data_IF_568592387320
#
_entry.id   IF_568592387320
#
_cell.length_a   1.000
_cell.length_b   1.000
_cell.length_c   1.000
_cell.angle_alpha   90.00
_cell.angle_beta   90.00
_cell.angle_gamma   90.00
#
_symmetry.space_group_name_H-M   'P 1'
#
loop_
_entity.id
_entity.type
_entity.pdbx_description
1 polymer ?
#
# COMPACT_ATOMS: atom_id res chain seq x y z
N UNK A 1 -14.71 -9.48 -17.53
CA UNK A 1 -13.72 -9.57 -16.34
C UNK A 1 -12.47 -10.31 -16.56
N UNK A 2 -11.03 -9.86 -16.51
CA UNK A 2 -10.00 -10.05 -16.51
C UNK A 2 -9.52 -11.66 -15.38
N UNK A 3 -9.96 -11.65 -14.54
CA UNK A 3 -9.75 -12.07 -13.08
C UNK A 3 -9.61 -13.52 -13.37
N UNK A 4 -9.39 -14.50 -14.75
CA UNK A 4 -9.36 -15.00 -14.83
C UNK A 4 -8.01 -16.31 -14.06
N UNK A 5 -7.82 -17.25 -13.27
CA UNK A 5 -6.96 -17.81 -13.34
C UNK A 5 -5.68 -18.27 -14.42
N UNK A 6 -5.82 -18.13 -15.78
CA UNK A 6 -5.34 -17.93 -16.89
C UNK A 6 -4.56 -16.86 -16.95
N UNK A 7 -5.59 -15.84 -17.15
CA UNK A 7 -5.13 -14.20 -17.32
C UNK A 7 -3.74 -14.12 -16.11
N UNK A 8 -4.35 -14.12 -15.00
CA UNK A 8 -3.31 -13.53 -13.70
C UNK A 8 -2.28 -14.59 -13.66
N UNK A 9 -2.32 -15.86 -14.03
CA UNK A 9 -0.91 -16.49 -14.43
C UNK A 9 -0.06 -15.77 -15.54
N UNK A 10 -0.92 -15.59 -16.40
CA UNK A 10 0.20 -14.77 -17.28
C UNK A 10 0.74 -13.54 -17.22
N UNK A 11 -0.29 -12.89 -16.48
CA UNK A 11 0.52 -11.32 -16.29
C UNK A 11 1.81 -11.82 -15.27
N UNK A 12 1.75 -12.33 -13.74
CA UNK A 12 2.63 -13.24 -13.16
C UNK A 12 3.71 -13.55 -13.50
N UNK A 13 3.64 -14.36 -14.92
CA UNK A 13 4.99 -14.21 -15.24
C UNK A 13 5.67 -13.68 -16.69
N UNK A 14 4.52 -12.51 -16.81
CA UNK A 14 5.44 -11.44 -17.75
C UNK A 14 5.87 -10.64 -17.06
N UNK A 15 5.66 -10.16 -15.90
CA UNK A 15 6.50 -9.34 -15.21
C UNK A 15 7.92 -9.75 -15.06
N UNK A 16 8.00 -11.26 -14.69
CA UNK A 16 9.42 -11.34 -14.49
C UNK A 16 9.89 -11.00 -15.86
N UNK A 17 9.47 -11.34 -17.06
CA UNK A 17 10.19 -10.90 -17.91
C UNK A 17 10.38 -9.88 -18.59
N UNK A 18 9.37 -8.61 -18.26
CA UNK A 18 9.42 -7.41 -18.63
C UNK A 18 10.44 -6.80 -17.59
N UNK A 19 11.04 -7.37 -16.14
CA UNK A 19 11.69 -6.67 -15.00
C UNK A 19 13.34 -7.69 -15.17
N UNK A 20 13.21 -8.25 -15.93
CA UNK A 20 14.13 -9.24 -16.16
C UNK A 20 15.21 -9.46 -15.00
N UNK A 21 14.07 -10.49 -13.81
CA UNK A 21 14.83 -10.77 -13.12
C UNK A 21 13.99 -12.22 -12.28
N UNK A 22 14.73 -13.14 -11.16
CA UNK A 22 14.46 -14.17 -11.40
C UNK A 22 13.76 -14.24 -10.10
N UNK A 23 13.53 -13.36 -8.95
CA UNK A 23 12.67 -13.27 -8.15
C UNK A 23 11.81 -11.86 -7.56
N UNK A 24 11.16 -11.67 -6.96
CA UNK A 24 10.83 -10.06 -6.68
C UNK A 24 11.55 -10.02 -5.03
N UNK A 25 11.41 -8.66 -4.44
CA UNK A 25 11.89 -8.63 -3.30
C UNK A 25 10.58 -8.47 -2.71
N UNK A 26 10.02 -7.40 -2.99
CA UNK A 26 8.52 -7.39 -3.10
C UNK A 26 7.17 -7.55 -3.92
N UNK A 27 6.18 -7.75 -3.72
CA UNK A 27 4.96 -8.48 -4.71
C UNK A 27 3.81 -8.03 -3.44
N UNK A 28 2.78 -7.56 -4.21
CA UNK A 28 1.33 -7.07 -3.77
C UNK A 28 0.86 -7.42 -4.69
N UNK A 29 -0.59 -7.67 -4.06
CA UNK A 29 -2.02 -7.90 -4.61
C UNK A 29 -2.47 -6.30 -4.66
N UNK A 30 -3.22 -6.00 -6.18
CA UNK A 30 -3.02 -4.75 -6.43
C UNK A 30 -4.79 -4.39 -6.46
N UNK A 31 -4.98 -3.26 -5.53
CA UNK A 31 -5.78 -2.00 -5.23
C UNK A 31 -7.15 -2.88 -4.67
N UNK A 32 -6.55 -3.36 -3.29
CA UNK A 32 -7.46 -4.12 -2.60
C UNK A 32 -8.33 -2.95 -1.79
N UNK A 33 -9.95 -3.23 -1.67
CA UNK A 33 -10.53 -2.10 -1.32
C UNK A 33 -12.14 -1.79 -2.58
N UNK A 34 -11.42 -1.60 -3.91
CA UNK A 34 -12.34 -1.20 -4.59
C UNK A 34 -13.69 -2.57 -4.94
N UNK A 35 -14.53 -2.25 -4.62
CA UNK A 35 -15.70 -3.36 -5.18
C UNK A 35 -15.90 -4.90 -4.02
N UNK A 36 -15.32 -4.08 -2.70
CA UNK A 36 -15.89 -5.04 -1.87
C UNK A 36 -15.33 -6.25 -1.66
N UNK A 37 -15.16 -7.12 -0.86
CA UNK A 37 -14.98 -8.39 -0.83
C UNK A 37 -15.04 -9.41 -1.35
N UNK A 38 -16.18 -9.31 -2.17
CA UNK A 38 -16.98 -10.06 -3.47
C UNK A 38 -15.24 -9.89 -4.11
N UNK A 39 -14.82 -8.47 -4.83
CA UNK A 39 -13.98 -8.54 -6.14
C UNK A 39 -12.56 -9.12 -5.39
N UNK A 40 -12.47 -8.89 -4.50
CA UNK A 40 -11.02 -9.89 -3.58
C UNK A 40 -11.37 -11.08 -3.70
N UNK A 41 -12.37 -11.37 -3.45
CA UNK A 41 -12.61 -13.35 -3.34
C UNK A 41 -12.75 -14.00 -4.87
N UNK A 42 -13.26 -12.67 -6.00
CA UNK A 42 -13.36 -13.47 -7.70
C UNK A 42 -11.71 -13.17 -7.87
N UNK A 43 -10.79 -12.26 -7.35
CA UNK A 43 -9.24 -12.01 -7.95
C UNK A 43 -8.49 -12.86 -7.41
N UNK A 44 -8.50 -13.23 -6.11
CA UNK A 44 -7.66 -13.83 -4.79
C UNK A 44 -7.54 -15.53 -4.97
N UNK A 45 -9.24 -15.16 -4.08
CA UNK A 45 -9.75 -16.97 -3.53
C UNK A 45 -10.18 -17.80 -4.45
N UNK A 46 -10.79 -17.11 -5.16
CA UNK A 46 -12.08 -18.10 -6.23
C UNK A 46 -11.11 -19.05 -7.01
N UNK A 47 -10.44 -18.20 -8.05
CA UNK A 47 -9.19 -18.27 -8.52
C UNK A 47 -8.13 -18.98 -8.12
N UNK A 48 -7.86 -19.07 -7.09
CA UNK A 48 -6.68 -19.69 -6.73
C UNK A 48 -5.42 -19.17 -6.85
N UNK A 49 -5.19 -17.91 -6.70
CA UNK A 49 -4.21 -17.02 -6.88
C UNK A 49 -3.19 -16.57 -6.14
N UNK A 50 -4.33 -16.53 -4.61
CA UNK A 50 -3.30 -16.13 -3.08
C UNK A 50 -2.92 -17.15 -3.04
N UNK A 51 -3.14 -18.48 -3.22
CA UNK A 51 -2.37 -19.82 -2.43
C UNK A 51 -1.47 -19.98 -3.96
N UNK A 52 -1.30 -19.71 -5.01
CA UNK A 52 -0.43 -19.59 -5.46
C UNK A 52 0.65 -18.46 -5.61
N UNK A 53 0.68 -17.21 -5.13
CA UNK A 53 1.21 -16.40 -4.41
C UNK A 53 2.11 -16.81 -3.09
N UNK A 54 1.25 -17.52 -2.34
CA UNK A 54 1.68 -18.38 -0.96
C UNK A 54 2.90 -19.56 -1.69
N UNK A 55 2.36 -20.14 -2.54
CA UNK A 55 3.78 -20.97 -2.69
C UNK A 55 4.73 -20.40 -3.69
N UNK A 56 4.64 -19.22 -4.01
CA UNK A 56 5.72 -18.59 -5.09
C UNK A 56 6.60 -18.31 -3.62
N UNK A 57 6.11 -17.43 -2.57
CA UNK A 57 6.72 -17.39 -1.40
C UNK A 57 7.90 -18.03 -1.04
N UNK A 58 7.16 -19.49 -0.92
CA UNK A 58 7.88 -20.44 -0.37
C UNK A 58 9.03 -20.78 -1.27
N UNK A 59 8.85 -20.77 -2.24
CA UNK A 59 9.69 -20.76 -3.14
C UNK A 59 10.68 -20.17 -3.61
N UNK A 60 10.97 -18.85 -2.42
CA UNK A 60 11.83 -17.93 -3.30
C UNK A 60 11.64 -17.10 -4.15
N UNK A 61 10.27 -17.24 -5.31
CA UNK A 61 10.53 -16.13 -6.28
C UNK A 61 9.62 -15.11 -5.71
N UNK A 62 9.25 -14.99 -4.99
CA UNK A 62 8.59 -13.84 -4.09
C UNK A 62 9.37 -13.82 -2.40
N UNK A 63 9.86 -12.97 -2.34
CA UNK A 63 10.61 -12.78 -0.56
C UNK A 63 9.54 -12.21 0.86
N UNK A 64 8.47 -11.23 -0.03
CA UNK A 64 7.85 -10.36 0.90
C UNK A 64 6.13 -10.28 0.18
N UNK A 65 5.39 -10.71 0.77
CA UNK A 65 3.83 -10.65 0.04
C UNK A 65 3.39 -9.37 0.79
N UNK A 66 2.55 -8.58 0.08
CA UNK A 66 1.70 -7.70 0.96
C UNK A 66 0.81 -7.31 -0.85
N UNK A 67 0.03 -6.26 -0.20
CA UNK A 67 -0.90 -6.00 -1.06
C UNK A 67 -1.08 -3.97 -0.26
N UNK A 68 -2.15 -3.31 -1.80
CA UNK A 68 -2.17 -2.30 -1.74
C UNK A 68 -3.54 -1.80 -1.71
N UNK A 69 -3.87 -0.88 -0.55
CA UNK A 69 -5.16 -0.52 -0.36
C UNK A 69 -5.77 0.98 -0.70
N UNK A 70 -6.97 0.47 -1.17
CA UNK A 70 -7.78 1.93 -1.60
C UNK A 70 -8.98 1.44 -1.48
N UNK A 71 -9.84 2.19 -0.63
CA UNK A 71 -11.45 1.72 -0.26
C UNK A 71 -11.75 1.64 0.83
N UNK A 72 -12.67 0.78 1.02
CA UNK A 72 -13.47 0.55 3.03
C UNK A 72 -13.11 -0.18 3.65
N UNK A 73 -12.77 0.84 5.11
CA UNK A 73 -12.47 0.17 5.92
C UNK A 73 -12.53 -1.20 6.65
N UNK A 74 -14.05 -1.46 6.07
CA UNK A 74 -14.06 -3.41 6.63
C UNK A 74 -13.87 -4.24 5.67
N UNK A 75 -13.21 -4.02 4.16
CA UNK A 75 -12.26 -4.70 3.37
C UNK A 75 -11.09 -4.94 4.01
N UNK A 76 -10.45 -3.73 4.38
CA UNK A 76 -8.94 -3.22 4.85
C UNK A 76 -8.93 -4.56 6.19
N UNK A 77 -10.09 -4.56 6.95
CA UNK A 77 -10.39 -5.11 8.29
C UNK A 77 -10.23 -6.72 7.71
N UNK A 78 -11.22 -7.44 7.47
CA UNK A 78 -10.94 -8.24 6.35
C UNK A 78 -10.07 -8.88 6.23
N UNK A 79 -9.22 -8.03 4.95
CA UNK A 79 -8.07 -8.61 4.48
C UNK A 79 -7.18 -8.92 5.97
N UNK A 80 -6.32 -7.49 6.05
CA UNK A 80 -5.75 -7.89 7.74
C UNK A 80 -6.13 -8.95 8.20
N UNK A 81 -7.20 -9.14 8.96
CA UNK A 81 -7.54 -10.06 9.92
C UNK A 81 -6.97 -11.36 8.80
N UNK A 82 -6.85 -11.71 7.70
CA UNK A 82 -6.11 -12.74 6.92
C UNK A 82 -4.52 -13.41 7.53
N UNK A 83 -3.67 -12.22 8.12
CA UNK A 83 -2.69 -12.52 8.58
C UNK A 83 -2.62 -12.88 9.30
N UNK A 84 -3.26 -13.78 9.95
CA UNK A 84 -2.81 -14.92 11.05
C UNK A 84 -2.67 -16.33 10.53
N UNK A 85 -3.42 -16.35 8.91
CA UNK A 85 -2.94 -17.72 8.02
C UNK A 85 -1.77 -17.12 6.85
N UNK A 86 -2.20 -16.00 6.00
CA UNK A 86 -1.11 -15.54 5.15
C UNK A 86 0.17 -14.72 5.00
N UNK A 87 0.04 -14.00 6.77
CA UNK A 87 1.47 -13.49 6.78
C UNK A 87 2.06 -12.77 5.94
N UNK A 88 0.91 -11.53 5.86
CA UNK A 88 1.47 -10.39 5.12
C UNK A 88 2.68 -9.92 5.70
N UNK A 89 3.54 -9.60 4.70
CA UNK A 89 4.91 -8.70 5.03
C UNK A 89 4.81 -7.22 5.30
N UNK A 90 4.28 -6.91 4.48
CA UNK A 90 3.80 -5.02 4.32
C UNK A 90 2.60 -5.30 3.82
N UNK A 91 1.56 -3.86 3.71
CA UNK A 91 0.86 -3.24 3.38
C UNK A 91 0.91 -1.67 2.80
N UNK A 92 0.67 -1.60 1.53
CA UNK A 92 0.93 -0.59 1.14
C UNK A 92 -0.25 0.87 0.77
N UNK A 93 -0.32 1.71 2.00
CA UNK A 93 -1.56 2.34 2.10
C UNK A 93 -1.03 4.27 1.46
N UNK A 94 -2.04 4.56 1.28
CA UNK A 94 -2.14 6.45 1.05
C UNK A 94 -2.12 6.88 2.78
N UNK A 95 -0.68 8.11 2.35
CA UNK A 95 -0.39 8.72 3.84
C UNK A 95 0.38 9.63 3.76
N UNK A 96 -0.31 10.71 4.09
CA UNK A 96 -0.09 12.01 4.29
C UNK A 96 -0.17 12.82 5.19
N UNK A 97 0.31 13.93 5.42
CA UNK A 97 -0.66 15.00 6.74
C UNK A 97 -1.83 15.08 6.71
N UNK A 98 -2.20 15.66 5.22
CA UNK A 98 -3.73 16.11 5.58
C UNK A 98 -4.75 14.69 5.47
N UNK A 99 -4.54 13.47 4.74
CA UNK A 99 -5.08 12.49 4.95
C UNK A 99 -5.23 11.50 6.26
N UNK A 100 -3.85 11.84 6.84
CA UNK A 100 -3.82 11.14 8.24
C UNK A 100 -5.17 11.30 9.38
N UNK A 101 -5.87 11.98 9.25
CA UNK A 101 -7.21 12.79 9.64
C UNK A 101 -8.27 13.16 8.96
N UNK A 102 -8.24 13.11 8.11
CA UNK A 102 -9.06 13.47 7.00
C UNK A 102 -8.92 13.31 5.38
N UNK A 103 -8.82 12.13 5.32
CA UNK A 103 -9.48 11.44 4.06
C UNK A 103 -10.24 11.95 3.11
N UNK A 104 -9.61 11.99 2.03
CA UNK A 104 -10.38 12.90 0.57
C UNK A 104 -11.10 11.69 -0.41
N UNK A 105 -12.27 11.66 -0.58
CA UNK A 105 -12.56 10.48 -1.52
C UNK A 105 -12.55 9.39 -1.03
N UNK A 106 -12.22 8.05 -1.70
CA UNK A 106 -12.36 6.82 -1.13
C UNK A 106 -11.21 6.07 -0.37
N UNK A 107 -10.37 7.24 -0.04
CA UNK A 107 -9.19 7.09 1.30
C UNK A 107 -9.92 7.16 2.35
N UNK A 108 -9.43 6.12 3.39
CA UNK A 108 -9.57 6.47 4.79
C UNK A 108 -8.61 6.84 5.78
N UNK A 109 -8.90 7.24 6.71
CA UNK A 109 -7.87 8.10 7.41
C UNK A 109 -6.68 6.79 7.90
N UNK A 110 -5.56 7.64 7.32
CA UNK A 110 -4.24 6.44 7.42
C UNK A 110 -4.01 6.70 8.63
N UNK A 111 -4.21 7.42 9.99
CA UNK A 111 -4.03 6.83 10.97
C UNK A 111 -4.53 5.58 11.58
N UNK A 112 -5.94 5.25 11.20
CA UNK A 112 -6.27 3.95 11.52
C UNK A 112 -5.93 3.42 10.79
N UNK A 113 -5.57 3.08 10.01
CA UNK A 113 -4.96 2.33 8.99
C UNK A 113 -3.00 1.62 9.43
N UNK A 114 -2.74 2.84 9.26
CA UNK A 114 -1.71 2.34 10.12
C UNK A 114 -1.03 1.66 11.75
N UNK A 115 -2.44 2.48 12.53
CA UNK A 115 -2.62 1.76 13.81
C UNK A 115 -3.12 0.24 13.76
N UNK A 116 -3.40 -0.12 13.09
CA UNK A 116 -3.96 -1.42 12.36
C UNK A 116 -3.20 -2.27 12.29
N UNK A 117 -1.75 -2.04 11.29
CA UNK A 117 -0.85 -2.55 10.30
C UNK A 117 0.50 -2.22 11.83
N UNK A 118 0.44 -1.10 12.68
CA UNK A 118 1.53 -1.21 13.80
C UNK A 118 0.83 -2.33 14.88
N UNK A 119 -0.30 -2.59 15.38
CA UNK A 119 -0.48 -3.62 16.09
C UNK A 119 -0.04 -4.80 15.69
N UNK A 120 0.05 -5.11 14.71
CA UNK A 120 0.48 -6.40 14.21
C UNK A 120 1.79 -6.81 13.50
N UNK A 121 2.45 -5.48 13.73
CA UNK A 121 4.12 -5.19 13.65
C UNK A 121 4.08 -5.81 11.63
N UNK A 122 3.26 -5.23 10.93
CA UNK A 122 3.06 -5.14 9.46
C UNK A 122 4.15 -4.00 9.03
N UNK A 123 4.57 -3.97 8.46
CA UNK A 123 5.47 -2.52 7.69
C UNK A 123 4.54 -2.22 6.44
N UNK A 124 4.73 -0.57 6.71
CA UNK A 124 3.71 0.35 5.67
C UNK A 124 4.65 0.59 4.43
N UNK A 125 4.07 0.76 3.12
CA UNK A 125 4.57 0.87 2.10
C UNK A 125 3.87 2.52 1.58
N UNK A 126 4.32 3.69 1.66
CA UNK A 126 3.73 4.49 1.54
C UNK A 126 3.36 5.05 -0.26
N UNK A 127 2.12 5.26 -0.55
CA UNK A 127 1.70 5.88 -1.31
C UNK A 127 0.75 7.56 -1.42
N UNK A 128 1.35 7.84 -2.39
CA UNK A 128 0.71 9.44 -2.43
C UNK A 128 1.36 10.74 -0.94
N UNK A 129 2.49 10.45 -0.78
CA UNK A 129 3.28 11.04 0.28
C UNK A 129 2.94 12.49 -0.20
N UNK A 130 3.24 12.75 -1.24
CA UNK A 130 2.51 14.09 -1.82
C UNK A 130 1.27 14.74 -2.08
N UNK A 131 0.21 13.70 -1.87
CA UNK A 131 -1.00 13.97 -2.04
C UNK A 131 -1.22 14.38 -3.79
N UNK A 132 -0.88 13.87 -5.08
CA UNK A 132 -0.72 13.84 -6.20
C UNK A 132 0.17 15.25 -6.55
N UNK A 133 0.97 15.36 -5.91
CA UNK A 133 2.10 16.59 -5.98
C UNK A 133 1.42 17.85 -5.44
N UNK A 134 0.11 17.99 -4.70
CA UNK A 134 -0.50 19.58 -4.52
C UNK A 134 -0.22 19.65 -3.12
N UNK A 135 0.59 18.88 -2.19
CA UNK A 135 1.59 19.20 -0.87
C UNK A 135 3.10 19.87 -1.24
N UNK A 136 3.14 19.88 -2.19
CA UNK A 136 4.39 20.81 -2.88
C UNK A 136 4.49 22.09 -3.28
N UNK A 137 3.21 22.47 -3.31
CA UNK A 137 2.73 23.80 -3.70
C UNK A 137 1.38 23.81 -2.75
N UNK A 138 1.67 24.37 -1.43
CA UNK A 138 1.08 24.76 -0.61
C UNK A 138 0.73 26.20 -0.32
N UNK A 139 -0.80 26.90 -0.28
CA UNK A 139 -0.65 28.43 0.32
C UNK A 139 0.40 28.88 0.98
N UNK A 140 0.47 30.20 0.63
CA UNK A 140 2.05 30.92 1.52
C UNK A 140 2.33 30.93 2.58
N UNK A 141 1.10 31.44 3.24
CA UNK A 141 0.97 31.51 4.48
C UNK A 141 1.51 30.59 5.08
N UNK A 142 0.83 28.99 4.74
CA UNK A 142 1.81 27.37 5.12
C UNK A 142 3.33 27.58 4.81
N UNK A 143 3.85 27.89 3.24
CA UNK A 143 4.66 28.26 2.93
C UNK A 143 5.85 28.75 4.20
N UNK A 144 5.46 30.26 4.66
CA UNK A 144 6.06 31.01 5.76
C UNK A 144 5.89 30.30 7.05
N UNK A 145 5.23 29.40 7.08
CA UNK A 145 5.28 28.86 8.83
C UNK A 145 6.17 27.60 8.49
N UNK A 146 6.49 27.00 7.47
CA UNK A 146 7.30 25.41 7.30
C UNK A 146 8.78 26.18 7.09
N UNK A 147 8.98 27.73 6.05
CA UNK A 147 10.13 28.01 6.56
C UNK A 147 10.75 28.96 7.69
N UNK A 148 9.81 29.19 8.46
CA UNK A 148 10.16 29.61 10.03
C UNK A 148 11.00 28.70 10.77
N UNK A 149 10.47 27.45 10.16
CA UNK A 149 11.52 26.29 10.93
C UNK A 149 12.46 25.70 10.90
N UNK A 150 12.25 25.81 8.85
CA UNK A 150 13.69 25.14 8.28
C UNK A 150 13.56 25.91 7.36
N UNK A 151 14.31 26.99 6.87
CA UNK A 151 14.36 28.12 5.75
C UNK A 151 14.96 27.37 4.43
N UNK A 152 15.99 26.76 4.71
CA UNK A 152 16.06 25.88 3.53
C UNK A 152 15.70 24.73 2.94
N UNK A 153 14.77 24.23 3.58
CA UNK A 153 13.78 22.92 3.78
C UNK A 153 13.25 23.37 2.22
N UNK A 154 12.53 22.35 0.94
CA UNK A 154 11.29 22.69 0.28
C UNK A 154 10.32 22.30 1.11
N UNK A 155 8.99 22.67 0.42
CA UNK A 155 7.84 22.77 0.78
C UNK A 155 7.79 20.59 0.68
N UNK A 156 7.91 20.57 -0.38
CA UNK A 156 7.64 18.77 -0.46
C UNK A 156 8.54 18.16 0.41
N UNK A 157 9.66 18.57 0.68
CA UNK A 157 9.99 17.54 1.78
C UNK A 157 10.01 17.49 3.47
N UNK A 158 8.80 18.48 3.51
CA UNK A 158 7.64 18.47 4.96
C UNK A 158 6.92 17.45 4.77
N UNK A 159 6.26 16.94 3.43
CA UNK A 159 5.58 15.81 3.32
C UNK A 159 5.91 14.31 3.25
N UNK A 160 7.29 14.60 2.68
CA UNK A 160 8.19 13.15 3.22
C UNK A 160 8.59 13.15 4.53
N UNK A 161 9.13 13.93 5.09
CA UNK A 161 9.18 14.30 6.43
C UNK A 161 8.16 13.27 7.45
N UNK A 162 6.84 13.72 7.20
CA UNK A 162 5.99 13.52 7.85
C UNK A 162 5.38 11.94 7.48
N UNK A 163 5.57 11.48 6.44
CA UNK A 163 5.43 10.38 5.58
C UNK A 163 6.31 8.84 6.18
N UNK A 164 7.17 9.62 6.28
CA UNK A 164 8.50 8.47 6.58
C UNK A 164 8.69 8.25 8.22
N UNK A 165 8.15 9.33 9.16
CA UNK A 165 7.87 9.84 10.76
C UNK A 165 7.54 8.48 11.32
N UNK A 166 6.69 7.28 10.71
CA UNK A 166 6.46 6.43 11.64
C UNK A 166 7.32 5.03 11.74
N UNK A 167 7.27 4.67 12.52
CA UNK A 167 8.56 3.54 12.70
C UNK A 167 8.59 2.63 12.18
N UNK A 168 7.35 1.98 11.02
CA UNK A 168 7.44 0.55 10.41
C UNK A 168 7.19 0.94 9.52
N UNK A 169 6.93 2.29 8.90
CA UNK A 169 7.22 2.47 7.45
C UNK A 169 8.61 2.24 6.61
N UNK A 170 8.87 1.19 5.42
CA UNK A 170 9.97 1.11 4.70
C UNK A 170 9.94 2.13 3.68
N UNK A 171 9.21 3.24 3.01
CA UNK A 171 9.53 3.71 1.87
C UNK A 171 7.93 4.39 1.58
#
# INVERSE_FOLDING_TARGET
SNFSRENSLAMYHQSFKDMQVEYFDYYLLHAIGGGGMKVFNERYIDNGMLDFLLKEREAGRIRHLGWSFHGDVEVFDQVLAMHDTVKWDFVQIQLNYVDWRHATGNNVNAEYLYGELAKRNIAAVIMEPLLGGRLSNVPEHIVGRLKQRRPEDSVASWAFRFAGSPELVLT
#
